data_IF_472231099729
#
_entry.id   IF_472231099729
#
_cell.length_a   1.000
_cell.length_b   1.000
_cell.length_c   1.000
_cell.angle_alpha   90.00
_cell.angle_beta   90.00
_cell.angle_gamma   90.00
#
_symmetry.space_group_name_H-M   'P 1'
#
loop_
_entity.id
_entity.type
_entity.pdbx_description
1 polymer ?
#
# COMPACT_ATOMS: atom_id res chain seq x y z
N UNK A 1 17.73 -53.55 -6.75
CA UNK A 1 16.85 -52.77 -7.25
C UNK A 1 16.17 -51.94 -6.31
N UNK A 2 15.84 -52.50 -4.74
CA UNK A 2 14.95 -51.73 -3.29
C UNK A 2 15.94 -50.52 -3.57
N UNK A 3 16.96 -49.66 -4.23
CA UNK A 3 17.13 -48.48 -3.73
C UNK A 3 16.82 -47.74 -4.41
N UNK A 4 17.13 -47.67 -6.12
CA UNK A 4 16.60 -47.21 -7.87
C UNK A 4 15.13 -46.73 -6.90
N UNK A 5 13.89 -47.87 -6.74
CA UNK A 5 12.78 -47.72 -6.71
C UNK A 5 12.59 -46.57 -4.98
N UNK A 6 12.81 -47.15 -4.23
CA UNK A 6 13.14 -45.95 -3.41
C UNK A 6 13.53 -44.67 -3.38
N UNK A 7 14.58 -43.88 -4.17
CA UNK A 7 15.31 -42.88 -4.69
C UNK A 7 14.17 -41.91 -5.85
N UNK A 8 13.68 -42.70 -6.89
CA UNK A 8 12.57 -42.65 -7.74
C UNK A 8 11.07 -42.05 -6.54
N UNK A 9 11.06 -42.88 -5.75
CA UNK A 9 9.81 -42.74 -4.77
C UNK A 9 9.92 -41.32 -3.78
N UNK A 10 11.14 -41.39 -3.35
CA UNK A 10 11.23 -40.07 -2.67
C UNK A 10 11.31 -38.89 -3.66
N UNK A 11 12.11 -38.91 -4.41
CA UNK A 11 12.31 -38.08 -6.09
C UNK A 11 10.42 -37.60 -6.43
N UNK A 12 10.30 -38.58 -6.34
CA UNK A 12 8.46 -38.09 -6.58
C UNK A 12 7.93 -37.55 -5.85
N UNK A 13 8.04 -37.63 -4.45
CA UNK A 13 7.32 -37.36 -3.69
C UNK A 13 7.68 -35.73 -2.92
N UNK A 14 9.17 -35.69 -3.69
CA UNK A 14 9.27 -34.04 -3.33
C UNK A 14 8.53 -32.96 -4.56
N UNK A 15 8.68 -33.53 -5.79
CA UNK A 15 7.90 -32.87 -6.83
C UNK A 15 6.72 -32.37 -6.26
N UNK A 16 6.17 -33.65 -6.37
CA UNK A 16 4.35 -33.76 -6.09
C UNK A 16 3.72 -32.58 -4.79
N UNK A 17 5.38 -32.49 -3.47
CA UNK A 17 5.24 -31.74 -2.52
C UNK A 17 5.68 -30.07 -3.04
N UNK A 18 6.60 -30.53 -3.54
CA UNK A 18 7.12 -28.92 -4.36
C UNK A 18 5.53 -27.97 -5.11
N UNK A 19 4.97 -29.10 -5.81
CA UNK A 19 3.78 -28.63 -6.71
C UNK A 19 2.70 -28.13 -5.88
N UNK A 20 2.33 -29.08 -4.59
CA UNK A 20 1.27 -28.66 -4.01
C UNK A 20 1.85 -27.48 -2.86
N UNK A 21 3.35 -27.26 -2.50
CA UNK A 21 3.25 -26.39 -1.69
C UNK A 21 3.48 -25.10 -2.24
N UNK A 22 3.85 -24.77 -4.25
CA UNK A 22 3.63 -24.03 -5.18
C UNK A 22 1.64 -23.16 -4.56
N UNK A 23 1.15 -24.00 -4.95
CA UNK A 23 0.16 -23.59 -4.89
C UNK A 23 -0.85 -23.32 -3.81
N UNK A 24 -0.48 -24.15 -2.20
CA UNK A 24 -0.93 -23.32 -1.13
C UNK A 24 -0.17 -21.85 -0.79
N UNK A 25 0.89 -21.58 -1.12
CA UNK A 25 1.60 -20.13 -1.07
C UNK A 25 1.33 -19.05 -2.20
N UNK A 26 1.01 -19.77 -3.30
CA UNK A 26 0.31 -18.46 -4.35
C UNK A 26 -1.20 -18.37 -3.91
N UNK A 27 -1.77 -19.20 -3.38
CA UNK A 27 -3.60 -19.20 -2.80
C UNK A 27 -2.88 -18.07 -1.53
N UNK A 28 -1.80 -18.83 -0.40
CA UNK A 28 -1.92 -17.86 0.68
C UNK A 28 -1.11 -16.25 -0.19
N UNK A 29 -0.81 -16.26 -0.76
CA UNK A 29 -0.52 -14.70 -1.33
C UNK A 29 -1.31 -13.74 -2.12
N UNK A 30 -2.59 -15.12 -2.81
CA UNK A 30 -3.43 -14.35 -3.41
C UNK A 30 -4.63 -13.73 -2.19
N UNK A 31 -4.53 -14.00 -0.94
CA UNK A 31 -5.59 -13.64 0.09
C UNK A 31 -5.09 -12.64 0.65
N UNK A 32 -3.96 -11.96 0.87
CA UNK A 32 -3.08 -11.15 0.85
C UNK A 32 -3.42 -9.98 0.22
N UNK A 33 -3.89 -10.10 -1.49
CA UNK A 33 -3.98 -8.90 -1.83
C UNK A 33 -5.19 -8.84 -2.12
N UNK A 34 -5.99 -8.41 -0.85
CA UNK A 34 -7.62 -8.26 -1.16
C UNK A 34 -7.80 -6.63 -1.24
N UNK A 35 -7.16 -6.00 -2.01
CA UNK A 35 -7.65 -4.30 -1.78
C UNK A 35 -9.19 -4.15 -1.48
N UNK A 36 -10.19 -5.04 -1.16
CA UNK A 36 -11.46 -4.44 -1.25
C UNK A 36 -11.81 -3.26 -1.46
N UNK A 37 -12.74 -3.15 -2.73
CA UNK A 37 -13.52 -1.96 -3.22
C UNK A 37 -13.66 -0.63 -1.98
N UNK A 38 -13.07 0.29 -1.37
CA UNK A 38 -13.92 0.78 -0.60
C UNK A 38 -15.14 1.48 -0.62
N UNK A 39 -15.97 0.93 -0.67
CA UNK A 39 -17.29 1.89 -0.83
C UNK A 39 -17.58 3.17 0.14
N UNK A 40 -16.84 4.15 -0.73
CA UNK A 40 -17.09 5.46 -0.02
C UNK A 40 -18.91 5.75 0.02
N UNK A 41 -19.36 6.45 1.41
CA UNK A 41 -20.61 6.88 1.38
C UNK A 41 -21.51 8.57 1.28
N UNK A 42 -22.23 8.46 0.71
CA UNK A 42 -22.39 10.07 0.40
C UNK A 42 -22.25 10.88 1.44
N UNK A 43 -21.64 12.39 1.51
CA UNK A 43 -21.31 13.01 2.21
C UNK A 43 -20.21 12.88 2.89
N UNK A 44 -19.01 12.07 2.85
CA UNK A 44 -17.88 12.10 3.15
C UNK A 44 -16.99 13.04 3.32
N UNK A 45 -15.98 13.21 3.50
CA UNK A 45 -14.41 14.26 3.67
C UNK A 45 -13.28 12.94 3.87
N UNK A 46 -12.67 13.73 2.88
CA UNK A 46 -11.41 13.02 2.97
C UNK A 46 -10.40 13.78 4.07
N UNK A 47 -10.12 13.18 4.94
CA UNK A 47 -9.19 13.21 6.19
C UNK A 47 -7.48 13.04 6.10
N UNK A 48 -7.04 14.05 5.12
CA UNK A 48 -5.46 13.88 5.47
C UNK A 48 -4.79 14.03 6.49
N UNK A 49 -4.21 12.96 7.12
CA UNK A 49 -3.34 13.32 8.29
C UNK A 49 -1.85 13.22 8.43
N UNK A 50 -0.68 14.68 7.72
CA UNK A 50 0.21 15.12 7.77
C UNK A 50 1.18 14.32 9.44
N UNK A 51 1.10 13.39 9.88
CA UNK A 51 1.84 13.06 10.98
C UNK A 51 2.96 12.81 10.88
N UNK A 52 3.50 11.89 9.46
CA UNK A 52 4.17 11.23 9.46
C UNK A 52 5.14 12.04 7.86
N UNK A 53 6.60 11.61 8.10
CA UNK A 53 7.23 12.03 7.45
C UNK A 53 6.80 12.07 5.38
N UNK A 54 7.21 13.43 4.92
CA UNK A 54 7.03 13.43 3.74
C UNK A 54 8.26 12.66 3.11
N UNK A 55 7.72 11.79 1.63
CA UNK A 55 8.81 11.76 0.95
C UNK A 55 8.02 11.61 -0.97
N UNK A 56 8.89 11.87 -1.95
CA UNK A 56 8.25 11.83 -2.95
C UNK A 56 7.27 11.07 -3.54
N UNK A 57 7.58 9.44 -2.77
CA UNK A 57 6.72 8.57 -3.21
C UNK A 57 6.17 7.67 -1.86
N UNK A 58 5.66 6.91 -1.49
CA UNK A 58 4.87 5.99 -0.89
C UNK A 58 6.16 5.33 -1.12
N UNK A 59 6.91 4.24 0.27
CA UNK A 59 7.61 3.14 -0.22
C UNK A 59 6.76 2.52 0.45
N UNK A 60 5.95 1.68 0.13
CA UNK A 60 5.21 0.49 1.34
C UNK A 60 6.31 -0.70 0.72
N UNK A 61 7.13 -1.21 1.93
CA UNK A 61 7.95 -2.66 2.31
C UNK A 61 6.77 -4.05 2.24
N UNK A 62 6.88 -4.60 1.29
CA UNK A 62 5.88 -5.65 1.69
C UNK A 62 6.54 -6.51 3.07
N UNK A 63 7.29 -6.47 3.43
CA UNK A 63 8.37 -7.15 4.78
C UNK A 63 8.13 -6.35 5.70
N UNK A 64 7.30 -5.20 5.56
CA UNK A 64 7.17 -4.20 6.52
C UNK A 64 6.36 -4.63 7.97
N UNK A 65 5.55 -5.28 7.60
CA UNK A 65 4.53 -6.19 8.88
C UNK A 65 4.89 -7.21 9.26
N UNK A 66 6.02 -7.84 8.72
CA UNK A 66 6.86 -8.96 9.07
C UNK A 66 7.68 -9.01 10.14
N UNK A 67 7.95 -7.31 10.62
CA UNK A 67 8.49 -7.10 11.63
C UNK A 67 10.62 -6.73 11.38
N UNK A 68 10.82 -7.79 9.76
CA UNK A 68 12.28 -8.31 10.01
C UNK A 68 13.04 -6.76 9.08
N UNK A 69 12.42 -6.07 8.64
CA UNK A 69 12.51 -4.63 8.07
C UNK A 69 12.97 -3.72 9.32
N UNK A 70 14.46 -3.45 9.57
CA UNK A 70 14.46 -2.12 10.45
C UNK A 70 13.36 -1.12 9.60
N UNK A 71 12.66 -0.56 11.07
CA UNK A 71 11.32 0.31 10.92
C UNK A 71 11.65 1.68 10.20
N UNK A 72 11.66 1.58 8.98
CA UNK A 72 11.47 2.90 8.13
C UNK A 72 9.83 3.18 8.50
N UNK A 73 9.90 4.43 9.31
CA UNK A 73 8.66 5.16 9.44
C UNK A 73 8.01 5.20 7.99
N UNK A 74 6.64 4.36 8.23
CA UNK A 74 5.58 4.69 7.18
C UNK A 74 5.55 6.05 6.70
N UNK A 75 6.09 6.59 5.42
CA UNK A 75 6.26 7.84 5.10
C UNK A 75 5.30 8.39 3.84
N UNK A 76 4.65 9.22 4.09
CA UNK A 76 3.75 9.63 3.17
C UNK A 76 4.12 10.30 1.87
N UNK A 77 3.43 9.65 0.99
CA UNK A 77 3.54 9.96 -0.32
C UNK A 77 3.68 10.93 -1.00
N UNK A 78 4.05 12.12 -1.37
CA UNK A 78 3.34 13.34 -1.83
C UNK A 78 2.60 12.99 -3.08
N UNK A 79 3.10 12.63 -4.10
CA UNK A 79 2.51 11.89 -5.29
C UNK A 79 0.86 11.43 -4.89
N UNK A 80 0.70 10.17 -4.00
CA UNK A 80 -0.34 10.01 -3.34
C UNK A 80 -1.64 10.23 -3.14
N UNK A 81 -0.69 11.94 -2.09
CA UNK A 81 -1.61 12.81 -1.57
C UNK A 81 -2.61 13.63 -2.62
N UNK A 82 -1.28 13.70 -3.99
CA UNK A 82 -1.88 14.46 -4.92
C UNK A 82 -3.07 13.75 -6.03
N UNK A 83 -2.74 12.32 -6.31
CA UNK A 83 -3.99 11.41 -6.94
C UNK A 83 -5.20 11.18 -5.63
N UNK A 84 -5.06 11.24 -4.27
CA UNK A 84 -6.11 11.27 -3.50
C UNK A 84 -7.14 12.23 -3.67
N UNK A 85 -6.60 13.86 -3.68
CA UNK A 85 -6.59 15.24 -3.72
C UNK A 85 -7.67 14.88 -5.45
N UNK A 86 -7.03 14.54 -6.30
CA UNK A 86 -7.51 14.70 -7.68
C UNK A 86 -8.73 13.41 -7.77
N UNK A 87 -8.48 11.94 -7.12
CA UNK A 87 -10.23 11.56 -7.10
C UNK A 87 -11.11 12.34 -6.31
N UNK A 88 -10.77 13.01 -5.31
CA UNK A 88 -11.52 13.56 -4.18
C UNK A 88 -12.45 15.01 -5.00
N UNK A 89 -11.46 15.20 -5.49
CA UNK A 89 -12.34 16.68 -6.57
C UNK A 89 -13.25 16.00 -7.42
N UNK A 90 -13.06 14.73 -7.92
CA UNK A 90 -13.85 14.23 -9.44
C UNK A 90 -14.75 12.79 -8.43
N UNK A 91 -15.04 13.52 -6.94
CA UNK A 91 -16.28 12.21 -6.41
C UNK A 91 -17.20 12.96 -5.66
N UNK A 92 -18.34 13.07 -6.37
CA UNK A 92 -19.53 13.78 -5.97
C UNK A 92 -20.18 12.84 -4.73
N UNK A 93 -19.14 12.19 -3.93
CA UNK A 93 -19.86 11.66 -2.77
C UNK A 93 -19.37 12.27 -1.68
N UNK A 94 -17.62 13.37 -1.88
CA UNK A 94 -17.03 13.99 -1.36
C UNK A 94 -16.94 15.43 -1.23
N UNK A 95 -17.53 16.19 -0.26
CA UNK A 95 -17.82 17.11 0.11
C UNK A 95 -16.47 18.46 0.54
N UNK A 96 -15.30 17.87 0.55
CA UNK A 96 -14.72 18.56 0.81
C UNK A 96 -13.34 17.57 1.78
N UNK A 97 -12.50 18.24 2.22
CA UNK A 97 -11.24 17.88 2.99
C UNK A 97 -11.08 18.09 4.15
N UNK A 98 -10.51 17.50 5.22
CA UNK A 98 -10.05 18.21 6.26
C UNK A 98 -8.16 17.64 6.48
N UNK A 99 -7.50 18.58 6.69
CA UNK A 99 -6.37 18.52 6.81
C UNK A 99 -5.53 18.32 8.26
N UNK A 100 -5.16 17.42 8.97
CA UNK A 100 -4.18 17.30 9.65
C UNK A 100 -3.21 17.63 9.86
N UNK A 101 -2.24 18.75 10.04
CA UNK A 101 -0.64 18.69 9.98
C UNK A 101 0.15 19.46 10.83
N UNK A 102 -0.11 18.71 12.49
CA UNK A 102 0.49 19.07 13.40
C UNK A 102 2.04 19.06 13.45
N UNK A 103 2.70 18.65 12.42
CA UNK A 103 3.96 18.64 12.37
C UNK A 103 4.76 17.78 11.21
N UNK A 104 4.73 19.32 10.04
CA UNK A 104 5.35 19.35 8.43
C UNK A 104 6.83 18.61 9.08
N UNK A 105 7.01 16.98 8.34
CA UNK A 105 8.41 16.73 8.58
C UNK A 105 8.64 16.30 6.97
N UNK A 106 8.93 17.25 5.93
CA UNK A 106 9.09 16.79 4.89
C UNK A 106 9.92 17.88 4.08
N UNK A 107 10.40 19.00 4.81
CA UNK A 107 11.24 20.00 4.04
C UNK A 107 10.39 20.87 3.17
N UNK A 108 11.10 22.38 2.58
CA UNK A 108 10.23 23.22 2.25
C UNK A 108 10.07 23.02 0.71
N UNK A 109 10.59 21.93 -0.08
CA UNK A 109 9.94 21.44 -1.04
C UNK A 109 8.76 20.77 -1.73
N UNK A 110 8.76 19.33 -0.54
CA UNK A 110 7.49 18.54 -0.41
C UNK A 110 6.30 19.41 0.03
N UNK A 111 6.35 20.47 1.00
CA UNK A 111 5.60 21.06 1.73
C UNK A 111 5.06 22.56 0.88
N UNK A 112 5.80 22.73 -0.35
CA UNK A 112 5.17 23.53 -1.12
C UNK A 112 4.35 22.55 -2.42
N UNK A 113 4.70 21.60 -2.60
CA UNK A 113 4.19 20.67 -3.26
C UNK A 113 2.57 19.96 -2.64
N UNK A 114 2.31 20.38 -1.61
CA UNK A 114 1.56 20.07 -1.02
C UNK A 114 0.38 21.09 -1.35
N UNK A 115 1.21 22.03 -0.61
CA UNK A 115 0.39 23.45 -0.84
C UNK A 115 -0.27 23.57 -2.12
N UNK A 116 0.61 23.43 -3.31
CA UNK A 116 0.02 23.71 -4.80
C UNK A 116 -1.39 22.80 -5.12
N UNK A 117 -0.95 21.38 -4.46
CA UNK A 117 -2.18 20.19 -4.80
C UNK A 117 -3.28 20.57 -4.13
N UNK A 118 -3.47 21.29 -2.63
CA UNK A 118 -4.47 21.83 -1.79
C UNK A 118 -5.40 23.21 -2.75
N UNK A 119 -3.83 24.05 -2.86
CA UNK A 119 -4.89 24.93 -3.84
C UNK A 119 -5.37 24.78 -5.28
N UNK A 120 -4.91 23.63 -6.07
CA UNK A 120 -5.96 23.55 -7.29
C UNK A 120 -7.03 22.43 -6.84
N UNK A 121 -7.02 21.68 -6.06
CA UNK A 121 -8.21 21.20 -5.35
C UNK A 121 -9.47 21.90 -5.09
N UNK A 122 -8.98 23.16 -4.14
CA UNK A 122 -9.90 24.29 -3.79
C UNK A 122 -10.37 24.59 -5.14
N UNK A 123 -9.68 24.93 -6.39
CA UNK A 123 -10.20 25.74 -7.31
C UNK A 123 -10.98 25.10 -8.24
N UNK A 124 -10.76 23.67 -8.20
CA UNK A 124 -11.86 22.67 -8.64
C UNK A 124 -12.85 22.71 -8.08
#
# INVERSE_FOLDING_TARGET
MKFLRSFLASLLALVVFSIVGFFFLAAMVSALDQEEPVDVSENSVLHINLNRPLADRSFNDPFSELGFGGGDAKRIGVNDLKKALEHAATDDKIKGIVLEAPSLMGGLALGEEVRKALVEFKES
#
